data_IF_124555744685
#
_entry.id   IF_124555744685
#
_cell.length_a   1.000
_cell.length_b   1.000
_cell.length_c   1.000
_cell.angle_alpha   90.00
_cell.angle_beta   90.00
_cell.angle_gamma   90.00
#
_symmetry.space_group_name_H-M   'P 1'
#
loop_
_entity.id
_entity.type
_entity.pdbx_description
1 polymer ?
#
# COMPACT_ATOMS: atom_id res chain seq x y z
N UNK A 1 -4.71 4.57 -25.43
CA UNK A 1 -5.09 5.38 -24.27
C UNK A 1 -4.89 4.87 -22.86
N UNK A 2 -5.48 3.63 -22.93
CA UNK A 2 -5.16 2.05 -21.61
C UNK A 2 -3.87 2.88 -21.28
N UNK A 3 -2.83 2.18 -21.82
CA UNK A 3 -1.20 1.58 -21.33
C UNK A 3 -0.85 2.66 -20.48
N UNK A 4 -0.82 4.33 -20.74
CA UNK A 4 -0.53 5.53 -20.26
C UNK A 4 -1.47 5.03 -19.01
N UNK A 5 -2.87 5.01 -18.73
CA UNK A 5 -3.48 5.05 -17.72
C UNK A 5 -2.84 3.97 -16.94
N UNK A 6 -2.73 3.01 -17.08
CA UNK A 6 -2.16 1.98 -16.49
C UNK A 6 -0.73 2.11 -15.55
N UNK A 7 0.07 2.63 -16.70
CA UNK A 7 1.53 2.79 -16.08
C UNK A 7 1.27 4.36 -14.82
N UNK A 8 0.64 5.42 -15.46
CA UNK A 8 0.39 6.41 -14.37
C UNK A 8 -0.03 5.59 -13.02
N UNK A 9 -1.02 4.79 -13.06
CA UNK A 9 -1.91 3.70 -11.83
C UNK A 9 -0.70 3.15 -10.76
N UNK A 10 0.24 2.69 -11.75
CA UNK A 10 1.11 1.59 -11.09
C UNK A 10 2.21 2.64 -10.74
N UNK A 11 2.38 3.40 -11.36
CA UNK A 11 3.64 4.61 -10.53
C UNK A 11 2.94 5.65 -9.40
N UNK A 12 1.58 5.93 -9.53
CA UNK A 12 1.38 6.48 -8.31
C UNK A 12 1.31 5.71 -7.35
N UNK A 13 0.86 4.02 -7.24
CA UNK A 13 0.95 3.22 -6.39
C UNK A 13 2.46 3.12 -5.64
N UNK A 14 3.71 2.47 -6.40
CA UNK A 14 4.71 3.04 -6.12
C UNK A 14 5.03 3.96 -5.47
N UNK A 15 5.14 5.43 -6.01
CA UNK A 15 4.84 6.38 -5.20
C UNK A 15 4.37 6.80 -3.85
N UNK A 16 3.32 6.25 -3.76
CA UNK A 16 2.45 6.27 -2.28
C UNK A 16 3.02 5.31 -1.16
N UNK A 17 3.68 3.91 -1.86
CA UNK A 17 4.14 2.38 -1.06
C UNK A 17 5.51 3.53 -0.24
N UNK A 18 6.17 4.22 -1.38
CA UNK A 18 7.52 4.99 -0.87
C UNK A 18 7.54 6.18 -0.20
N UNK A 19 6.57 6.61 -0.30
CA UNK A 19 5.62 7.79 0.64
C UNK A 19 5.34 7.36 1.79
N UNK A 20 4.29 6.03 2.41
CA UNK A 20 4.17 5.91 3.45
C UNK A 20 5.17 5.08 3.95
N UNK A 21 6.11 4.64 3.40
CA UNK A 21 7.32 3.76 3.83
C UNK A 21 8.27 4.79 4.45
N UNK A 22 8.68 6.00 3.69
CA UNK A 22 9.48 6.67 4.19
C UNK A 22 9.02 7.35 5.13
N UNK A 23 7.48 7.40 5.91
CA UNK A 23 7.02 7.90 6.85
C UNK A 23 7.52 7.21 8.15
N UNK A 24 7.12 6.23 7.93
CA UNK A 24 7.23 5.00 8.89
C UNK A 24 8.78 5.10 9.39
N UNK A 25 9.63 5.16 8.18
CA UNK A 25 11.22 4.71 8.29
C UNK A 25 11.37 6.23 9.19
N UNK A 26 11.61 7.25 8.50
CA UNK A 26 12.02 7.91 9.44
C UNK A 26 11.84 8.77 10.13
N UNK A 27 9.99 9.17 10.28
CA UNK A 27 9.41 9.71 11.38
C UNK A 27 8.21 9.26 12.18
N UNK A 28 8.54 7.54 12.46
CA UNK A 28 7.12 6.76 12.82
C UNK A 28 5.75 7.18 13.96
N UNK A 29 6.67 8.28 14.77
CA UNK A 29 5.50 8.31 15.89
C UNK A 29 5.05 9.44 15.46
N UNK A 30 5.09 10.65 14.83
CA UNK A 30 4.36 11.34 13.90
C UNK A 30 3.46 10.52 12.26
N UNK A 31 3.75 9.84 12.12
CA UNK A 31 3.10 9.02 11.35
C UNK A 31 2.21 8.49 12.00
N UNK A 32 2.20 7.20 12.89
CA UNK A 32 1.26 6.43 13.81
C UNK A 32 0.06 7.74 14.78
N UNK A 33 0.80 8.79 14.74
CA UNK A 33 -0.01 9.45 16.05
C UNK A 33 -0.98 10.32 15.14
N UNK A 34 -0.31 10.95 13.76
CA UNK A 34 -1.09 11.08 12.66
C UNK A 34 -2.47 10.03 12.34
N UNK A 35 -2.05 9.04 12.12
CA UNK A 35 -3.20 7.90 11.72
C UNK A 35 -4.20 7.40 12.72
N UNK A 36 -3.97 8.19 14.63
CA UNK A 36 -4.63 8.17 15.11
C UNK A 36 -4.51 6.69 15.86
N UNK A 37 -2.62 6.90 16.31
CA UNK A 37 -2.79 5.77 17.05
C UNK A 37 -2.09 6.66 18.60
N UNK A 38 -2.70 7.11 20.06
CA UNK A 38 -2.63 7.63 20.85
C UNK A 38 -1.22 7.59 21.44
N UNK A 39 -0.69 5.81 21.93
CA UNK A 39 0.44 5.36 22.30
C UNK A 39 1.12 4.49 21.43
N UNK A 40 2.82 5.34 21.12
CA UNK A 40 3.38 4.67 19.99
C UNK A 40 4.55 4.07 20.72
N UNK A 41 4.38 2.83 20.58
CA UNK A 41 5.50 1.56 21.08
C UNK A 41 6.55 1.53 20.66
N UNK A 42 7.32 0.60 20.65
CA UNK A 42 9.23 0.74 20.13
C UNK A 42 8.76 0.96 18.74
N UNK A 43 9.64 2.11 18.05
CA UNK A 43 10.11 2.44 16.87
C UNK A 43 10.40 1.33 15.92
N UNK A 44 10.78 0.17 16.34
CA UNK A 44 11.25 -0.92 15.67
C UNK A 44 10.20 -0.88 14.78
N UNK A 45 9.12 -1.81 15.01
CA UNK A 45 8.35 -2.67 13.90
C UNK A 45 7.57 -1.36 12.95
N UNK A 46 7.29 -0.22 13.22
CA UNK A 46 7.03 1.08 12.14
C UNK A 46 8.17 1.13 11.51
N UNK A 47 9.83 1.51 11.78
CA UNK A 47 10.38 1.52 11.22
C UNK A 47 10.61 0.42 9.95
N UNK A 48 10.31 -1.21 10.66
CA UNK A 48 10.41 -2.49 9.85
C UNK A 48 9.55 -2.47 8.68
N UNK A 49 7.81 -2.20 8.99
CA UNK A 49 6.96 -1.50 8.78
C UNK A 49 7.64 -1.18 7.27
N UNK A 50 8.23 0.29 7.85
CA UNK A 50 8.52 1.83 6.63
C UNK A 50 9.74 0.77 5.59
N UNK A 51 10.49 -0.19 5.82
CA UNK A 51 11.39 -1.04 5.08
C UNK A 51 10.46 -1.95 4.14
N UNK A 52 9.52 -2.55 4.83
CA UNK A 52 9.05 -3.58 4.00
C UNK A 52 8.01 -2.73 2.85
N UNK A 53 7.59 -1.53 2.75
CA UNK A 53 7.02 -0.92 2.15
C UNK A 53 7.49 -0.22 0.46
N UNK A 54 8.69 0.41 1.02
CA UNK A 54 10.08 0.11 0.18
C UNK A 54 10.31 -1.10 -0.76
N UNK A 55 10.70 -2.40 0.10
CA UNK A 55 10.93 -3.33 -0.67
C UNK A 55 9.71 -4.18 -1.69
N UNK A 56 8.72 -3.34 -1.40
CA UNK A 56 7.29 -4.17 -2.25
C UNK A 56 7.31 -2.80 -3.20
N UNK A 57 7.39 -1.30 -2.93
CA UNK A 57 7.14 -0.32 -4.14
C UNK A 57 8.53 -0.70 -5.36
N UNK A 58 9.36 -1.50 -4.84
CA UNK A 58 10.43 -1.80 -5.81
C UNK A 58 10.27 -3.25 -6.72
N UNK A 59 9.82 -3.84 -5.83
CA UNK A 59 9.20 -5.26 -6.35
C UNK A 59 7.75 -5.33 -7.64
N UNK A 60 7.33 -3.84 -7.20
CA UNK A 60 6.58 -3.42 -8.13
C UNK A 60 6.88 -2.75 -9.23
N UNK A 61 8.21 -1.71 -9.16
CA UNK A 61 8.68 -1.12 -10.24
C UNK A 61 9.53 -2.14 -11.27
N UNK A 62 10.34 -3.17 -10.35
CA UNK A 62 10.80 -4.04 -11.64
C UNK A 62 9.79 -5.41 -12.07
N UNK A 63 8.80 -5.20 -11.16
CA UNK A 63 7.57 -6.58 -11.88
C UNK A 63 7.01 -6.03 -13.54
N UNK A 64 6.52 -4.74 -13.02
CA UNK A 64 5.83 -4.09 -14.13
C UNK A 64 7.23 -3.16 -15.10
N UNK A 65 8.07 -2.67 -14.67
CA UNK A 65 9.02 -2.03 -15.95
C UNK A 65 9.52 -3.19 -16.85
N UNK A 66 9.93 -4.51 -16.19
CA UNK A 66 10.99 -5.13 -16.45
C UNK A 66 9.63 -6.25 -17.18
N UNK A 67 8.69 -7.18 -16.69
CA UNK A 67 8.30 -7.79 -17.08
C UNK A 67 6.59 -7.39 -17.37
N UNK A 68 6.29 -6.06 -17.24
CA UNK A 68 4.89 -5.76 -17.31
C UNK A 68 3.87 -6.80 -16.38
N UNK A 69 4.14 -7.00 -15.66
CA UNK A 69 3.12 -7.98 -14.80
C UNK A 69 2.72 -7.10 -13.77
N UNK A 70 1.70 -7.22 -12.69
CA UNK A 70 1.13 -6.61 -11.54
C UNK A 70 0.72 -8.09 -10.74
N UNK A 71 1.14 -9.12 -10.38
CA UNK A 71 1.02 -10.41 -9.75
C UNK A 71 1.17 -9.26 -8.28
N UNK A 72 2.27 -9.02 -8.24
CA UNK A 72 3.14 -8.60 -6.68
C UNK A 72 2.20 -7.22 -6.23
N UNK A 73 2.03 -6.98 -6.90
CA UNK A 73 1.21 -5.69 -6.84
C UNK A 73 -0.32 -5.92 -6.23
N UNK A 74 -1.06 -6.56 -7.21
CA UNK A 74 -2.46 -7.33 -6.47
C UNK A 74 -2.44 -8.35 -5.92
N UNK A 75 -1.17 -9.03 -5.31
CA UNK A 75 -1.15 -9.87 -4.40
C UNK A 75 -1.09 -9.17 -2.98
N UNK A 76 -0.16 -8.18 -3.17
CA UNK A 76 0.14 -7.30 -1.73
C UNK A 76 -0.78 -6.43 -1.27
N UNK A 77 -1.69 -5.96 -2.51
CA UNK A 77 -2.71 -5.11 -2.09
C UNK A 77 -3.70 -5.93 -1.37
N UNK A 78 -4.49 -7.02 -2.05
CA UNK A 78 -5.48 -7.67 -1.90
C UNK A 78 -4.89 -8.35 -0.18
N UNK A 79 -3.96 -8.69 -0.03
CA UNK A 79 -3.37 -9.21 1.59
C UNK A 79 -3.69 -8.12 2.27
N UNK A 80 -2.94 -6.93 2.29
CA UNK A 80 -3.31 -5.94 2.72
C UNK A 80 -4.95 -4.92 3.17
N UNK A 81 -5.77 -5.54 2.03
CA UNK A 81 -6.94 -5.08 1.97
C UNK A 81 -7.81 -5.81 3.45
N UNK A 82 -7.86 -7.42 2.90
CA UNK A 82 -8.30 -7.92 4.14
C UNK A 82 -7.62 -7.79 5.21
N UNK A 83 -6.19 -8.37 5.58
CA UNK A 83 -5.65 -7.97 6.80
C UNK A 83 -5.85 -6.57 7.56
N UNK A 84 -6.05 -5.61 6.91
CA UNK A 84 -6.58 -4.05 7.85
C UNK A 84 -8.24 -4.62 8.04
N UNK A 85 -9.03 -5.37 6.89
CA UNK A 85 -9.75 -5.19 7.33
C UNK A 85 -10.77 -5.71 8.33
N UNK A 86 -9.89 -6.90 8.27
CA UNK A 86 -9.89 -7.73 9.76
C UNK A 86 -9.33 -6.97 10.97
N UNK A 87 -8.58 -6.49 11.12
CA UNK A 87 -7.83 -5.47 11.68
C UNK A 87 -8.99 -4.20 12.62
N UNK A 88 -9.61 -3.77 11.15
CA UNK A 88 -10.73 -2.98 11.36
C UNK A 88 -11.72 -3.43 12.60
N UNK A 89 -12.06 -4.93 12.37
CA UNK A 89 -12.93 -5.54 13.14
C UNK A 89 -12.56 -5.86 14.20
N UNK A 90 -11.47 -6.44 14.45
CA UNK A 90 -11.08 -6.93 15.87
C UNK A 90 -10.40 -5.65 16.65
N UNK A 91 -9.76 -4.85 16.06
CA UNK A 91 -9.60 -3.26 17.05
C UNK A 91 -10.56 -2.68 17.66
N UNK A 92 -11.20 -2.43 18.14
CA UNK A 92 -12.46 -1.83 18.43
C UNK A 92 -12.38 -0.79 19.50
N UNK A 93 -11.94 0.66 19.39
CA UNK A 93 -12.17 1.17 18.17
C UNK A 93 -10.64 1.16 17.83
N UNK A 94 -10.74 1.56 16.37
CA UNK A 94 -9.44 0.98 15.49
C UNK A 94 -9.13 2.34 15.16
N UNK A 95 -7.83 2.97 15.30
CA UNK A 95 -7.52 4.10 14.41
C UNK A 95 -7.39 4.54 13.28
N UNK A 96 -8.16 5.53 12.78
CA UNK A 96 -9.08 5.95 11.58
C UNK A 96 -8.07 5.25 10.59
N UNK A 97 -6.92 5.49 10.30
CA UNK A 97 -6.07 5.13 9.64
C UNK A 97 -6.24 3.58 8.80
N UNK A 98 -6.58 2.91 9.86
CA UNK A 98 -6.94 1.17 9.84
C UNK A 98 -7.66 1.22 8.83
N UNK A 99 -8.68 1.38 8.85
CA UNK A 99 -10.18 1.37 7.76
C UNK A 99 -10.02 1.87 6.76
N UNK A 100 -9.74 3.32 6.72
CA UNK A 100 -9.19 3.92 5.91
C UNK A 100 -8.11 3.29 4.71
N UNK A 101 -7.16 2.92 5.29
CA UNK A 101 -5.66 2.15 4.12
C UNK A 101 -6.55 0.76 3.60
N UNK A 102 -7.34 0.21 4.93
CA UNK A 102 -7.91 -0.96 3.81
C UNK A 102 -8.71 -0.82 2.74
N UNK A 103 -9.62 0.39 2.67
CA UNK A 103 -10.37 0.83 1.16
C UNK A 103 -9.09 1.24 0.66
N UNK A 104 -8.34 2.25 0.95
CA UNK A 104 -7.60 2.67 0.04
C UNK A 104 -6.56 1.56 -0.75
N UNK A 105 -6.39 0.80 -0.12
CA UNK A 105 -5.65 -0.80 -0.71
C UNK A 105 -6.43 -1.85 -1.73
N UNK A 106 -7.66 -1.74 -1.16
CA UNK A 106 -8.73 -2.56 -1.85
C UNK A 106 -8.80 -1.53 -3.27
N UNK A 107 -9.16 -0.63 -3.31
CA UNK A 107 -9.29 0.46 -4.50
C UNK A 107 -8.41 0.42 -5.45
N UNK A 108 -6.99 0.85 -4.67
CA UNK A 108 -6.10 0.87 -5.46
C UNK A 108 -5.45 -0.76 -6.57
N UNK A 109 -5.57 -1.80 -5.79
CA UNK A 109 -5.90 -3.34 -6.09
C UNK A 109 -6.64 -3.40 -7.53
N UNK A 110 -8.11 -2.89 -7.20
CA UNK A 110 -8.84 -2.87 -7.86
C UNK A 110 -8.66 -2.41 -9.17
N UNK A 111 -8.49 -1.07 -9.31
CA UNK A 111 -8.53 0.33 -10.37
C UNK A 111 -7.35 -0.56 -10.86
N UNK A 112 -6.29 -1.04 -10.66
CA UNK A 112 -5.05 -1.45 -11.38
C UNK A 112 -5.55 -2.76 -11.95
N UNK A 113 -6.01 -3.50 -11.03
CA UNK A 113 -6.57 -5.00 -12.34
C UNK A 113 -7.44 -4.46 -12.97
N UNK A 114 -8.34 -3.28 -13.30
CA UNK A 114 -9.33 -3.26 -14.27
C UNK A 114 -8.83 -2.85 -15.16
N UNK A 115 -8.09 -1.93 -14.99
CA UNK A 115 -7.58 -1.20 -16.02
C UNK A 115 -6.45 -2.03 -16.86
N UNK A 116 -5.37 -2.83 -16.53
CA UNK A 116 -4.77 -3.72 -16.84
C UNK A 116 -5.46 -4.66 -17.41
N UNK A 117 -6.81 -5.50 -17.21
CA UNK A 117 -7.30 -5.72 -18.03
C UNK A 117 -8.16 -5.91 -19.54
N UNK A 118 -7.86 -4.29 -19.21
CA UNK A 118 -8.42 -3.48 -20.46
C UNK A 118 -7.17 -3.07 -21.24
N UNK A 119 -5.98 -3.19 -21.31
CA UNK A 119 -5.13 -3.30 -21.51
C UNK A 119 -4.70 -4.69 -22.33
N UNK A 120 -4.76 -5.78 -21.39
CA UNK A 120 -4.50 -6.63 -22.37
C UNK A 120 -5.16 -7.35 -23.30
N UNK A 121 -6.22 -6.66 -23.33
CA UNK A 121 -7.27 -7.10 -24.57
C UNK A 121 -7.39 -5.81 -25.41
#
# INVERSE_FOLDING_TARGET
MTERVERVLVVLVILHSVAVGMALLTVPDFALRFGGWEETGPAFFPRQAGVFHIVLAMGYAIEYFRHRGITLLLSAKSIAFVFLGFSTLLMWPAPWIVPFSALADGLMGYAVALVHRRASH
#
